data_IF_556010580312
#
_entry.id   IF_556010580312
#
_cell.length_a   1.000
_cell.length_b   1.000
_cell.length_c   1.000
_cell.angle_alpha   90.00
_cell.angle_beta   90.00
_cell.angle_gamma   90.00
#
_symmetry.space_group_name_H-M   'P 1'
#
loop_
_entity.id
_entity.type
_entity.pdbx_description
1 polymer ?
#
# COMPACT_ATOMS: atom_id res chain seq x y z
N UNK A 1 -15.15 13.41 2.43
CA UNK A 1 -15.91 12.29 1.49
C UNK A 1 -17.31 11.36 2.30
N UNK A 2 -17.32 11.24 3.50
CA UNK A 2 -18.40 10.90 4.13
C UNK A 2 -20.12 11.53 3.90
N UNK A 3 -19.72 13.11 4.04
CA UNK A 3 -20.91 13.86 3.50
C UNK A 3 -21.15 13.78 2.53
N UNK A 4 -19.99 13.86 1.34
CA UNK A 4 -20.43 13.54 -0.18
C UNK A 4 -21.06 12.41 -0.21
N UNK A 5 -20.74 11.64 -0.01
CA UNK A 5 -21.22 10.32 -0.37
C UNK A 5 -23.12 10.74 -0.04
N UNK A 6 -23.19 10.84 1.23
CA UNK A 6 -24.94 11.02 1.14
C UNK A 6 -25.46 11.99 0.29
N UNK A 7 -24.63 12.72 -0.20
CA UNK A 7 -25.32 14.06 -1.03
C UNK A 7 -25.60 13.18 -2.08
N UNK A 8 -24.61 12.41 -2.84
CA UNK A 8 -24.89 11.92 -4.07
C UNK A 8 -26.15 10.62 -4.01
N UNK A 9 -26.60 9.54 -2.61
CA UNK A 9 -27.00 9.01 -2.77
C UNK A 9 -28.66 9.44 -2.65
N UNK A 10 -28.63 10.95 -1.67
CA UNK A 10 -29.88 11.53 -1.66
C UNK A 10 -30.15 12.07 -2.99
N UNK A 11 -29.23 12.70 -3.96
CA UNK A 11 -29.80 13.10 -5.53
C UNK A 11 -29.92 11.69 -6.56
N UNK A 12 -29.88 10.47 -6.14
CA UNK A 12 -30.20 9.10 -6.61
C UNK A 12 -31.05 8.34 -6.24
N UNK A 13 -32.03 9.44 -4.97
CA UNK A 13 -33.19 9.11 -4.35
C UNK A 13 -32.94 7.73 -3.44
N UNK A 14 -31.83 7.62 -3.01
CA UNK A 14 -31.29 6.34 -2.44
C UNK A 14 -31.41 7.13 -0.24
N UNK A 15 -32.29 6.61 0.22
CA UNK A 15 -32.19 6.19 2.10
C UNK A 15 -31.27 6.31 2.72
N UNK A 16 -30.96 7.45 3.26
CA UNK A 16 -29.79 7.70 4.45
C UNK A 16 -29.45 6.45 5.31
N UNK A 17 -30.32 5.28 5.50
CA UNK A 17 -30.31 4.07 6.07
C UNK A 17 -29.28 3.41 5.09
N UNK A 18 -30.52 3.39 3.56
CA UNK A 18 -29.51 2.24 2.44
C UNK A 18 -28.11 2.88 2.42
N UNK A 19 -27.90 4.01 2.47
CA UNK A 19 -26.72 4.70 2.12
C UNK A 19 -25.51 3.94 3.28
N UNK A 20 -25.79 4.13 4.26
CA UNK A 20 -24.70 3.66 5.46
C UNK A 20 -24.66 2.21 5.40
N UNK A 21 -25.54 1.12 5.12
CA UNK A 21 -25.46 0.48 4.98
C UNK A 21 -24.67 -0.36 3.62
N UNK A 22 -25.10 0.47 2.56
CA UNK A 22 -24.42 -0.12 1.36
C UNK A 22 -22.77 0.48 1.78
N UNK A 23 -22.00 2.25 2.54
CA UNK A 23 -20.92 1.90 2.66
C UNK A 23 -20.29 0.48 3.79
N UNK A 24 -20.87 -0.11 4.46
CA UNK A 24 -20.54 -1.24 5.92
C UNK A 24 -20.63 -2.21 4.46
N UNK A 25 -21.38 -3.17 4.13
CA UNK A 25 -21.05 -3.93 2.80
C UNK A 25 -19.54 -3.42 2.36
N UNK A 26 -19.76 -2.46 1.74
CA UNK A 26 -18.41 -2.34 0.40
C UNK A 26 -17.47 -1.77 0.85
N UNK A 27 -16.81 -1.44 2.43
CA UNK A 27 -15.88 -1.36 3.45
C UNK A 27 -15.70 -2.92 4.08
N UNK A 28 -16.57 -3.26 4.31
CA UNK A 28 -16.30 -5.00 4.83
C UNK A 28 -16.16 -6.19 3.16
N UNK A 29 -16.69 -5.70 2.17
CA UNK A 29 -16.52 -6.47 1.39
C UNK A 29 -14.78 -6.69 0.55
N UNK A 30 -14.87 -5.03 0.47
CA UNK A 30 -13.08 -4.42 0.28
C UNK A 30 -12.15 -5.05 1.15
N UNK A 31 -12.47 -4.90 2.49
CA UNK A 31 -11.44 -5.59 3.48
C UNK A 31 -11.09 -6.96 3.52
N UNK A 32 -11.95 -8.31 3.29
CA UNK A 32 -12.37 -9.10 2.74
C UNK A 32 -11.46 -9.45 1.44
N UNK A 33 -11.94 -8.78 0.41
CA UNK A 33 -11.02 -9.00 -0.51
C UNK A 33 -9.33 -8.48 -0.53
N UNK A 34 -9.35 -7.65 -0.03
CA UNK A 34 -8.06 -7.09 0.12
C UNK A 34 -7.01 -7.65 1.22
N UNK A 35 -8.09 -8.28 2.44
CA UNK A 35 -7.21 -9.05 3.12
C UNK A 35 -6.73 -10.44 2.62
N UNK A 36 -7.98 -10.98 1.85
CA UNK A 36 -7.26 -12.23 1.05
C UNK A 36 -6.26 -12.58 0.16
N UNK A 37 -6.17 -11.02 -0.75
CA UNK A 37 -5.29 -11.19 -1.64
C UNK A 37 -3.74 -10.67 -1.20
N UNK A 38 -4.07 -9.71 -0.25
CA UNK A 38 -2.74 -9.74 0.51
C UNK A 38 -2.00 -11.16 1.68
N UNK A 39 -2.98 -11.93 2.02
CA UNK A 39 -2.75 -13.44 2.54
C UNK A 39 -1.99 -13.99 1.40
N UNK A 40 -2.31 -13.82 0.19
CA UNK A 40 -2.15 -15.16 -0.63
C UNK A 40 -0.96 -14.58 -1.14
N UNK A 41 -0.22 -12.98 -1.65
CA UNK A 41 0.59 -12.52 -1.87
C UNK A 41 2.00 -12.65 -0.57
N UNK A 42 1.12 -12.25 0.92
CA UNK A 42 2.37 -13.02 1.52
C UNK A 42 2.71 -14.53 1.39
N UNK A 43 2.13 -15.15 1.93
CA UNK A 43 2.20 -16.68 1.45
C UNK A 43 3.25 -16.58 0.37
N UNK A 44 2.37 -16.23 -1.08
CA UNK A 44 3.33 -16.64 -1.93
C UNK A 44 4.65 -16.11 -1.91
N UNK A 45 5.31 -14.87 -1.49
CA UNK A 45 6.49 -14.24 -0.84
C UNK A 45 6.99 -14.18 0.46
N UNK A 46 6.87 -15.45 0.87
CA UNK A 46 7.31 -15.78 2.32
C UNK A 46 8.52 -16.72 2.11
N UNK A 47 9.97 -15.99 2.35
CA UNK A 47 11.28 -16.65 1.99
C UNK A 47 11.90 -17.43 3.69
N UNK A 48 11.89 -18.51 3.76
CA UNK A 48 12.93 -19.28 4.91
C UNK A 48 13.91 -19.09 4.52
N UNK A 49 14.90 -18.72 5.41
CA UNK A 49 16.28 -18.37 5.58
C UNK A 49 17.00 -19.44 6.84
N UNK A 50 18.14 -19.97 6.81
CA UNK A 50 19.24 -20.40 7.47
C UNK A 50 20.21 -19.64 8.11
N UNK A 51 20.36 -18.48 7.32
CA UNK A 51 21.18 -17.77 8.15
C UNK A 51 20.91 -16.63 9.21
N UNK A 52 21.09 -17.11 10.83
CA UNK A 52 20.45 -16.89 11.72
C UNK A 52 21.11 -16.94 13.02
N UNK A 53 20.84 -16.34 13.81
CA UNK A 53 22.37 -15.99 14.96
C UNK A 53 21.91 -17.14 15.88
N UNK A 54 23.14 -17.35 16.34
CA UNK A 54 22.68 -18.88 17.46
C UNK A 54 22.21 -18.36 18.60
N UNK A 55 20.88 -18.10 18.34
CA UNK A 55 20.36 -17.77 19.75
C UNK A 55 19.63 -18.36 20.22
N UNK A 56 18.93 -18.57 21.56
CA UNK A 56 17.92 -19.37 22.20
C UNK A 56 16.68 -18.62 22.49
N UNK A 57 15.47 -18.48 22.13
CA UNK A 57 14.22 -17.89 22.52
C UNK A 57 13.52 -18.40 23.72
N UNK A 58 13.64 -17.99 24.55
CA UNK A 58 12.24 -18.10 25.75
C UNK A 58 11.14 -18.65 25.37
N UNK A 59 10.39 -19.96 25.29
CA UNK A 59 9.15 -20.37 25.00
C UNK A 59 8.23 -20.11 26.08
N UNK A 60 7.48 -19.81 25.38
CA UNK A 60 6.30 -19.81 26.26
C UNK A 60 5.11 -20.78 26.19
N UNK A 61 5.90 -22.17 25.63
CA UNK A 61 4.56 -23.20 25.46
C UNK A 61 3.21 -23.25 25.12
N UNK A 62 3.12 -21.82 24.71
CA UNK A 62 1.79 -21.36 23.65
C UNK A 62 2.02 -21.47 22.64
N UNK A 63 3.35 -21.32 21.66
CA UNK A 63 3.41 -21.31 20.50
C UNK A 63 3.03 -22.60 19.15
N UNK A 64 2.32 -21.96 18.14
CA UNK A 64 1.46 -22.49 17.33
C UNK A 64 3.06 -23.36 16.27
N UNK A 65 3.23 -25.18 16.28
CA UNK A 65 3.96 -25.40 15.42
C UNK A 65 3.53 -25.38 14.59
N UNK A 66 4.71 -25.23 13.38
CA UNK A 66 4.49 -24.84 12.05
C UNK A 66 5.56 -25.57 11.56
N UNK A 67 5.24 -26.20 10.16
CA UNK A 67 6.72 -26.78 9.65
C UNK A 67 7.55 -25.65 8.15
N UNK A 68 8.33 -26.35 7.92
CA UNK A 68 9.21 -25.44 7.08
C UNK A 68 8.13 -25.25 5.70
N UNK A 69 8.24 -23.76 5.22
CA UNK A 69 7.87 -23.74 3.42
C UNK A 69 9.22 -23.64 2.64
N UNK A 70 8.73 -23.52 1.07
CA UNK A 70 9.34 -23.24 0.25
C UNK A 70 10.51 -24.26 -0.09
N UNK A 71 11.55 -23.62 -0.53
CA UNK A 71 12.68 -25.06 -0.43
C UNK A 71 12.88 -25.83 0.20
N UNK A 72 12.80 -25.55 1.43
CA UNK A 72 13.23 -26.45 2.26
C UNK A 72 12.52 -27.47 3.32
N UNK A 73 10.65 -27.32 2.68
CA UNK A 73 9.65 -27.95 2.90
C UNK A 73 10.03 -29.53 2.21
N UNK A 74 10.87 -29.71 1.37
CA UNK A 74 10.92 -30.80 0.50
C UNK A 74 12.35 -31.60 1.19
N UNK A 75 13.21 -31.08 2.44
CA UNK A 75 13.82 -31.53 2.76
C UNK A 75 14.02 -31.69 4.09
N UNK A 76 13.44 -30.81 5.27
CA UNK A 76 13.24 -30.68 6.62
C UNK A 76 11.48 -31.12 6.64
N UNK A 77 10.99 -31.96 7.32
CA UNK A 77 9.81 -32.62 7.62
C UNK A 77 9.52 -32.21 9.36
N UNK A 78 10.70 -31.42 10.11
CA UNK A 78 10.21 -31.39 11.10
C UNK A 78 9.22 -30.32 11.60
N UNK A 79 8.87 -30.10 12.76
CA UNK A 79 7.78 -29.31 13.42
C UNK A 79 8.20 -28.37 14.35
N UNK A 80 8.25 -27.06 13.74
CA UNK A 80 9.03 -26.04 14.12
C UNK A 80 8.08 -25.17 15.23
N UNK A 81 8.34 -24.64 16.59
CA UNK A 81 7.83 -23.67 17.18
C UNK A 81 7.66 -22.33 16.85
N UNK A 82 6.77 -21.87 16.17
CA UNK A 82 6.74 -20.30 15.77
C UNK A 82 7.05 -19.17 16.99
N UNK A 83 8.06 -18.75 16.79
CA UNK A 83 8.02 -17.33 17.58
C UNK A 83 8.29 -15.94 17.29
N UNK A 84 7.57 -14.85 17.47
CA UNK A 84 7.70 -13.52 16.80
C UNK A 84 8.39 -12.91 17.58
N UNK A 85 9.52 -12.53 17.35
CA UNK A 85 10.69 -11.76 18.41
C UNK A 85 10.08 -9.85 17.96
N UNK A 86 10.06 -9.46 19.00
CA UNK A 86 10.10 -8.02 19.09
C UNK A 86 10.98 -7.12 19.05
N UNK A 87 10.87 -6.04 18.88
CA UNK A 87 12.11 -4.57 19.26
C UNK A 87 12.62 -4.97 20.95
N UNK A 88 13.57 -5.56 21.14
CA UNK A 88 14.46 -5.04 22.13
C UNK A 88 14.34 -6.43 23.29
N UNK A 89 13.19 -7.32 22.54
CA UNK A 89 12.93 -8.22 23.39
C UNK A 89 13.96 -9.43 24.01
N UNK A 90 15.14 -9.45 22.33
CA UNK A 90 16.38 -10.40 23.08
C UNK A 90 17.64 -9.81 22.57
N UNK A 91 18.84 -9.94 23.02
CA UNK A 91 19.59 -8.79 22.89
C UNK A 91 20.43 -9.75 21.53
N UNK A 92 20.70 -9.05 20.30
CA UNK A 92 21.19 -9.24 19.47
C UNK A 92 20.62 -10.03 18.41
N UNK A 93 19.24 -10.06 18.43
CA UNK A 93 18.02 -11.11 17.50
C UNK A 93 17.43 -9.53 16.95
N UNK A 94 17.35 -10.03 15.73
CA UNK A 94 16.25 -8.41 14.65
C UNK A 94 14.63 -9.12 15.22
N UNK A 95 13.98 -8.45 15.32
CA UNK A 95 12.53 -8.32 15.65
C UNK A 95 11.86 -9.03 13.72
N UNK A 96 11.53 -9.96 14.07
CA UNK A 96 11.10 -11.02 12.96
C UNK A 96 10.69 -12.37 13.75
N UNK A 97 9.90 -13.26 12.36
CA UNK A 97 9.45 -14.28 12.89
C UNK A 97 10.26 -15.37 12.60
N UNK A 98 10.47 -16.23 13.75
CA UNK A 98 11.80 -17.25 13.93
C UNK A 98 10.73 -18.36 13.96
N UNK A 99 11.54 -19.71 13.15
CA UNK A 99 11.43 -21.20 13.81
C UNK A 99 12.03 -21.90 14.58
N UNK A 100 11.77 -22.11 15.86
CA UNK A 100 12.46 -22.61 16.81
C UNK A 100 12.62 -24.50 17.05
N UNK A 101 12.96 -24.94 17.77
CA UNK A 101 13.21 -26.23 17.82
C UNK A 101 12.65 -26.53 19.48
N UNK A 102 12.25 -27.72 19.66
CA UNK A 102 11.62 -27.89 21.37
C UNK A 102 13.05 -27.17 22.45
N UNK A 103 13.92 -26.99 21.99
CA UNK A 103 14.82 -26.27 23.35
C UNK A 103 14.66 -24.79 22.89
N UNK A 104 14.40 -24.70 22.02
CA UNK A 104 14.37 -23.01 21.58
C UNK A 104 14.92 -22.30 20.96
N UNK A 105 16.04 -23.14 20.18
CA UNK A 105 17.05 -22.37 19.50
C UNK A 105 16.84 -21.97 18.02
N UNK A 106 17.48 -20.91 17.33
CA UNK A 106 16.74 -20.34 15.80
C UNK A 106 16.59 -21.67 14.86
N UNK A 107 16.33 -22.04 14.27
CA UNK A 107 16.58 -22.59 12.98
C UNK A 107 16.47 -22.11 11.70
N UNK A 108 15.10 -21.24 11.40
CA UNK A 108 14.84 -20.64 10.39
C UNK A 108 14.43 -19.31 10.83
N UNK A 109 14.62 -18.38 10.02
CA UNK A 109 13.88 -17.02 9.68
C UNK A 109 13.08 -16.61 8.92
N UNK A 110 11.78 -16.72 9.27
CA UNK A 110 10.70 -16.65 8.17
C UNK A 110 10.43 -15.17 8.01
N UNK A 111 10.87 -14.59 6.54
CA UNK A 111 10.58 -13.80 5.78
C UNK A 111 9.41 -13.24 4.92
N UNK A 112 8.50 -12.38 5.92
CA UNK A 112 7.57 -12.47 5.28
C UNK A 112 7.68 -11.61 3.18
N UNK A 113 6.61 -12.31 2.36
CA UNK A 113 6.55 -11.65 1.29
C UNK A 113 6.24 -9.95 1.39
N UNK A 114 5.09 -9.39 2.63
CA UNK A 114 5.13 -8.37 2.65
C UNK A 114 5.93 -7.26 3.87
N UNK A 115 6.30 -6.19 3.03
CA UNK A 115 7.64 -5.69 4.01
C UNK A 115 8.45 -7.00 4.87
N UNK A 116 8.87 -7.69 4.04
CA UNK A 116 10.10 -8.24 3.64
C UNK A 116 11.71 -7.92 3.46
N UNK A 117 12.41 -8.00 4.51
CA UNK A 117 13.95 -7.77 4.29
C UNK A 117 14.76 -8.32 3.59
N UNK A 118 14.53 -9.66 3.53
CA UNK A 118 15.46 -10.63 2.45
C UNK A 118 15.35 -10.74 0.84
N UNK A 119 16.22 -9.99 0.01
CA UNK A 119 15.62 -9.56 -1.48
C UNK A 119 16.27 -10.68 -2.24
N UNK A 120 16.70 -11.58 -1.49
CA UNK A 120 17.39 -12.84 -2.16
C UNK A 120 17.43 -13.83 -1.05
N UNK A 121 17.09 -15.52 -1.77
CA UNK A 121 17.28 -16.56 -1.12
C UNK A 121 18.55 -17.22 -0.57
N UNK A 122 19.12 -18.03 0.33
CA UNK A 122 20.09 -18.34 0.42
C UNK A 122 21.11 -18.82 -0.43
N UNK A 123 19.92 -19.28 -1.54
CA UNK A 123 20.57 -20.17 -3.08
C UNK A 123 21.09 -19.05 -4.11
N UNK A 124 21.19 -17.79 -3.71
CA UNK A 124 21.37 -16.69 -4.39
C UNK A 124 20.25 -15.90 -5.20
N UNK A 125 18.82 -16.85 -5.23
CA UNK A 125 17.70 -16.11 -5.86
C UNK A 125 16.71 -14.93 -6.14
N UNK A 126 16.87 -14.03 -6.56
CA UNK A 126 16.05 -12.72 -6.47
C UNK A 126 14.57 -12.98 -5.82
N UNK A 127 14.08 -12.75 -4.78
CA UNK A 127 12.89 -12.58 -4.58
C UNK A 127 12.16 -11.57 -4.84
N UNK A 128 11.26 -10.91 -5.19
CA UNK A 128 10.23 -10.26 -4.98
C UNK A 128 9.40 -10.13 -3.60
N UNK A 129 9.85 -8.66 -3.41
CA UNK A 129 9.01 -8.17 -1.76
C UNK A 129 7.96 -7.08 -2.04
N UNK A 130 6.98 -7.21 -1.47
CA UNK A 130 5.95 -6.04 -1.50
C UNK A 130 6.04 -4.97 -0.23
N UNK A 131 6.29 -3.84 -0.93
CA UNK A 131 6.14 -3.10 0.64
C UNK A 131 4.82 -2.06 0.45
N UNK A 132 4.35 -2.49 1.70
CA UNK A 132 3.18 -1.84 2.43
C UNK A 132 3.29 -1.07 3.37
N UNK A 133 3.65 0.52 3.32
CA UNK A 133 4.29 1.62 4.04
C UNK A 133 3.36 1.79 4.80
N UNK A 134 2.20 2.18 4.42
CA UNK A 134 0.84 2.71 5.21
C UNK A 134 0.11 1.51 6.07
N UNK A 135 0.04 0.39 5.52
CA UNK A 135 -0.05 -1.07 6.46
C UNK A 135 1.50 -0.87 7.69
N UNK A 136 2.51 -1.21 7.41
CA UNK A 136 3.36 -0.74 8.51
C UNK A 136 3.51 -0.30 9.48
N UNK A 137 2.93 1.16 8.99
CA UNK A 137 2.82 2.08 10.01
C UNK A 137 1.36 1.38 11.22
N UNK A 138 0.35 1.53 11.04
CA UNK A 138 -0.55 1.06 11.49
C UNK A 138 -0.17 -0.32 12.11
N UNK A 139 0.26 -1.38 11.98
CA UNK A 139 0.61 -2.39 12.63
C UNK A 139 1.68 -2.20 13.85
N UNK A 140 2.75 -0.64 13.46
CA UNK A 140 2.97 -0.73 14.75
C UNK A 140 2.25 0.23 15.91
N UNK A 141 1.23 0.99 15.09
CA UNK A 141 0.46 1.88 16.56
C UNK A 141 -0.31 0.67 16.64
N UNK A 142 -0.61 -0.65 16.23
CA UNK A 142 -1.80 -1.52 16.72
C UNK A 142 -0.96 -2.64 18.15
N UNK A 143 0.39 -2.27 17.46
CA UNK A 143 1.20 -3.84 18.25
C UNK A 143 1.81 -2.59 19.77
N UNK A 144 1.92 -1.32 19.38
CA UNK A 144 2.17 -0.70 20.26
C UNK A 144 0.87 -0.46 21.38
N UNK A 145 -0.11 -0.23 21.06
CA UNK A 145 -0.98 -0.05 21.91
C UNK A 145 -1.59 -1.71 22.62
N UNK A 146 -1.47 -3.10 21.96
CA UNK A 146 -2.27 -3.93 22.26
C UNK A 146 -1.18 -4.41 23.31
N UNK A 147 0.43 -3.90 23.11
CA UNK A 147 1.83 -4.40 23.76
C UNK A 147 1.54 -3.68 25.16
N UNK A 148 1.05 -2.36 25.51
CA UNK A 148 1.32 -1.61 26.11
C UNK A 148 2.57 -0.80 26.27
N UNK A 149 3.61 -0.90 25.24
CA UNK A 149 5.00 -0.34 25.41
C UNK A 149 4.65 0.83 24.06
N UNK A 150 3.66 1.30 23.87
CA UNK A 150 4.27 2.77 23.19
C UNK A 150 5.22 3.46 23.70
N UNK A 151 6.05 3.92 22.75
CA UNK A 151 6.56 5.77 23.02
C UNK A 151 5.95 6.59 23.45
N UNK A 152 4.90 6.84 24.32
CA UNK A 152 4.22 7.87 24.75
C UNK A 152 5.20 9.41 24.68
N UNK A 153 6.22 9.72 24.44
CA UNK A 153 7.49 10.37 24.36
C UNK A 153 7.17 10.95 23.31
N UNK A 154 7.54 10.32 22.33
CA UNK A 154 7.37 10.25 20.64
C UNK A 154 5.89 10.97 20.12
N UNK A 155 5.18 9.91 20.98
CA UNK A 155 3.36 10.58 20.50
C UNK A 155 3.00 11.68 21.07
N UNK A 156 3.39 12.27 22.40
CA UNK A 156 3.36 13.81 22.80
C UNK A 156 4.15 14.68 22.19
N UNK A 157 5.21 14.54 21.73
CA UNK A 157 6.14 15.60 20.71
C UNK A 157 5.02 15.48 19.43
N UNK A 158 4.82 14.31 18.77
CA UNK A 158 4.04 14.23 17.23
C UNK A 158 2.83 15.06 17.80
N UNK A 159 2.00 14.83 18.58
CA UNK A 159 1.13 15.89 18.92
C UNK A 159 0.95 17.40 19.88
N UNK A 160 2.20 17.59 20.13
CA UNK A 160 3.30 19.26 20.21
C UNK A 160 3.75 20.01 18.73
N UNK A 161 4.00 18.74 18.29
CA UNK A 161 4.37 19.44 16.56
C UNK A 161 3.04 20.11 15.38
N UNK A 162 2.29 18.76 15.56
CA UNK A 162 0.57 19.03 15.15
C UNK A 162 0.17 20.67 15.69
N UNK A 163 0.52 20.73 17.35
CA UNK A 163 -0.32 21.86 17.59
C UNK A 163 -0.08 23.10 16.89
N UNK A 164 1.82 23.31 17.07
CA UNK A 164 2.43 23.90 16.51
C UNK A 164 2.07 24.17 15.05
N UNK A 165 2.01 23.76 14.08
CA UNK A 165 2.11 23.67 12.64
C UNK A 165 0.25 24.26 12.37
N UNK A 166 -0.57 23.69 13.55
CA UNK A 166 -2.02 24.03 12.93
C UNK A 166 -1.81 25.67 13.31
N UNK A 167 -1.33 26.03 14.90
CA UNK A 167 -1.24 27.57 14.99
C UNK A 167 -0.33 28.34 14.08
N UNK A 168 0.81 27.68 13.33
CA UNK A 168 1.24 28.58 12.11
C UNK A 168 0.63 28.70 11.22
N UNK A 169 -1.14 27.83 10.94
CA UNK A 169 -1.78 28.14 10.16
C UNK A 169 -1.46 26.97 9.24
N UNK A 170 -0.40 26.13 9.25
CA UNK A 170 0.03 24.92 8.30
C UNK A 170 -0.54 23.54 8.48
N UNK A 171 -1.46 23.37 7.44
CA UNK A 171 -2.37 21.97 7.93
C UNK A 171 -1.27 20.79 8.22
N UNK A 172 -1.68 20.39 9.15
CA UNK A 172 -0.77 19.18 9.80
C UNK A 172 -1.09 18.17 9.57
N UNK A 173 -2.17 17.50 8.88
CA UNK A 173 -2.29 16.44 7.95
C UNK A 173 -1.82 16.29 7.22
N UNK A 174 -1.40 16.99 5.95
CA UNK A 174 -0.48 17.16 4.53
C UNK A 174 0.69 17.10 4.79
N UNK A 175 1.16 17.62 5.93
CA UNK A 175 2.75 17.62 6.77
C UNK A 175 3.22 16.32 7.19
N UNK A 176 2.23 15.75 7.89
CA UNK A 176 2.68 14.13 8.42
C UNK A 176 2.51 13.48 7.65
N UNK A 177 1.75 13.26 6.51
CA UNK A 177 1.70 12.35 5.14
C UNK A 177 3.16 12.63 4.50
N UNK A 178 3.29 13.93 4.37
CA UNK A 178 4.49 14.09 3.68
C UNK A 178 5.79 13.58 4.57
N UNK A 179 5.94 13.82 5.63
CA UNK A 179 6.93 13.22 6.12
C UNK A 179 7.35 11.81 6.28
N UNK A 180 6.22 10.65 6.40
CA UNK A 180 6.03 9.70 6.63
C UNK A 180 6.14 8.86 5.02
N UNK A 181 5.91 9.17 4.04
CA UNK A 181 5.64 8.57 2.90
C UNK A 181 7.14 8.64 2.27
N UNK A 182 7.56 8.02 1.50
CA UNK A 182 8.48 7.95 0.35
C UNK A 182 8.47 8.57 -0.41
N UNK A 183 9.51 9.49 -0.58
CA UNK A 183 9.31 10.27 -1.77
C UNK A 183 8.94 10.31 -3.08
N UNK A 184 9.41 8.93 -3.73
CA UNK A 184 9.08 8.75 -4.90
C UNK A 184 7.24 8.23 -4.79
N UNK A 185 7.47 7.93 -3.93
CA UNK A 185 5.20 7.63 -3.49
C UNK A 185 4.36 9.42 -3.37
N UNK A 186 5.33 10.26 -3.13
CA UNK A 186 4.82 11.55 -2.44
C UNK A 186 5.04 12.54 -3.65
N UNK A 187 6.02 11.89 -5.14
CA UNK A 187 6.31 13.20 -6.05
C UNK A 187 5.07 12.78 -7.40
N UNK A 188 4.05 11.84 -7.17
CA UNK A 188 3.20 11.46 -8.35
C UNK A 188 2.01 12.87 -7.92
N UNK A 189 1.93 12.64 -6.37
CA UNK A 189 1.06 13.67 -5.76
C UNK A 189 0.98 15.39 -5.61
N UNK A 190 2.23 15.45 -5.56
CA UNK A 190 3.13 16.75 -5.86
C UNK A 190 2.93 17.26 -6.87
N UNK A 191 3.41 16.63 -8.36
CA UNK A 191 3.45 16.50 -9.81
C UNK A 191 2.00 17.03 -10.10
N UNK A 192 0.86 15.94 -9.77
CA UNK A 192 -0.14 16.69 -10.49
C UNK A 192 -0.59 17.89 -9.49
N UNK A 193 -0.27 17.85 -8.29
CA UNK A 193 -0.96 19.35 -7.54
C UNK A 193 -0.41 20.97 -8.05
N UNK A 194 1.09 20.56 -8.50
CA UNK A 194 1.56 21.48 -9.42
C UNK A 194 1.44 21.81 -11.12
N UNK A 195 1.04 21.01 -11.41
CA UNK A 195 0.32 20.74 -12.77
C UNK A 195 -1.29 21.42 -12.34
N UNK A 196 -1.95 20.89 -11.82
CA UNK A 196 -3.40 21.93 -11.18
C UNK A 196 -2.89 22.85 -10.99
N UNK A 197 -2.04 23.67 -9.97
CA UNK A 197 -1.58 25.46 -9.93
C UNK A 197 -1.37 25.57 -11.00
N UNK A 198 -0.76 24.97 -12.56
CA UNK A 198 -0.05 26.01 -13.41
C UNK A 198 -0.94 26.13 -14.09
N UNK A 199 -2.29 25.13 -14.10
CA UNK A 199 -3.68 24.91 -15.04
C UNK A 199 -4.73 26.53 -14.54
N UNK A 200 -4.80 26.15 -13.29
CA UNK A 200 -5.41 27.35 -12.47
C UNK A 200 -5.10 28.67 -12.82
N UNK A 201 -3.75 28.82 -12.91
CA UNK A 201 -3.18 30.00 -12.58
C UNK A 201 -3.66 31.07 -14.16
N UNK A 202 -3.60 29.93 -15.12
CA UNK A 202 -3.72 30.14 -16.78
C UNK A 202 -5.15 30.59 -16.99
N UNK A 203 -6.42 29.82 -16.39
CA UNK A 203 -7.66 30.00 -16.18
C UNK A 203 -7.86 31.49 -15.46
N UNK A 204 -7.53 32.51 -15.89
CA UNK A 204 -8.21 33.74 -15.28
C UNK A 204 -9.72 33.74 -14.74
N UNK A 205 -9.98 32.83 -13.97
CA UNK A 205 -11.44 33.54 -13.00
C UNK A 205 -11.23 32.02 -12.00
N UNK A 206 -12.06 32.06 -10.77
CA UNK A 206 -12.79 30.93 -10.40
C UNK A 206 -13.25 29.62 -10.33
N UNK A 207 -12.45 28.86 -10.16
CA UNK A 207 -13.06 27.49 -10.10
C UNK A 207 -13.87 27.52 -8.88
N UNK A 208 -14.89 28.10 -8.70
CA UNK A 208 -16.21 27.24 -7.68
C UNK A 208 -15.82 26.41 -7.82
N UNK A 209 -15.69 25.82 -5.69
CA UNK A 209 -15.45 24.78 -5.36
C UNK A 209 -16.13 24.20 -5.20
N UNK A 210 -16.61 23.37 -6.65
CA UNK A 210 -17.75 22.45 -7.13
C UNK A 210 -17.08 20.88 -7.00
N UNK A 211 -17.43 20.42 -6.44
CA UNK A 211 -17.10 18.88 -5.60
C UNK A 211 -16.73 17.74 -6.39
N UNK A 212 -17.06 18.24 -7.64
CA UNK A 212 -16.29 17.73 -8.80
C UNK A 212 -16.33 17.92 -9.86
N UNK A 213 -14.73 18.27 -10.03
CA UNK A 213 -14.13 18.78 -11.45
C UNK A 213 -14.19 17.65 -12.50
N UNK A 214 -14.46 17.92 -14.10
CA UNK A 214 -14.62 17.09 -14.89
C UNK A 214 -12.84 16.19 -14.99
N UNK A 215 -12.18 16.80 -14.40
CA UNK A 215 -10.79 16.16 -14.50
C UNK A 215 -10.71 15.06 -13.53
N UNK A 216 -11.56 15.30 -12.21
CA UNK A 216 -11.35 14.53 -11.17
C UNK A 216 -12.36 12.47 -12.03
N UNK A 217 -13.69 13.18 -12.24
CA UNK A 217 -13.85 12.28 -12.60
C UNK A 217 -13.65 11.35 -13.89
N UNK A 218 -12.77 12.04 -14.69
CA UNK A 218 -12.33 11.35 -15.80
C UNK A 218 -11.05 10.28 -15.25
N UNK A 219 -10.31 10.96 -14.43
CA UNK A 219 -8.75 10.41 -13.64
C UNK A 219 -9.48 9.14 -12.90
N UNK A 220 -10.72 9.71 -11.93
CA UNK A 220 -11.30 7.89 -11.59
C UNK A 220 -11.81 7.17 -12.11
N UNK A 221 -12.51 7.38 -13.48
CA UNK A 221 -12.96 6.51 -14.61
C UNK A 221 -11.67 5.84 -15.05
N UNK A 222 -10.43 6.25 -15.23
CA UNK A 222 -9.40 5.72 -16.03
C UNK A 222 -8.28 5.19 -14.83
N UNK A 223 -8.57 4.96 -13.45
CA UNK A 223 -8.10 4.29 -12.30
C UNK A 223 -8.93 3.08 -12.49
N UNK A 224 -10.14 3.18 -12.18
CA UNK A 224 -11.21 2.16 -12.02
C UNK A 224 -11.11 1.28 -13.73
N UNK A 225 -10.95 1.53 -14.63
CA UNK A 225 -11.01 1.58 -15.64
C UNK A 225 -9.57 0.26 -15.94
N UNK A 226 -8.32 0.67 -15.73
CA UNK A 226 -6.92 0.15 -15.58
C UNK A 226 -6.78 -0.90 -15.12
N UNK A 227 -7.46 -0.82 -13.35
CA UNK A 227 -7.62 -1.74 -12.31
C UNK A 227 -8.37 -2.84 -12.62
N UNK A 228 -9.52 -2.34 -13.40
CA UNK A 228 -9.94 -3.78 -14.11
C UNK A 228 -9.59 -4.39 -15.10
N UNK A 229 -9.05 -3.67 -16.67
CA UNK A 229 -8.56 -4.43 -17.36
C UNK A 229 -7.16 -5.21 -17.11
N UNK A 230 -6.09 -4.91 -15.89
CA UNK A 230 -5.12 -5.40 -15.11
C UNK A 230 -5.49 -6.65 -14.67
N UNK A 231 -6.62 -6.41 -13.68
CA UNK A 231 -7.55 -8.09 -13.51
C UNK A 231 -7.69 -9.13 -14.62
N UNK A 232 -8.19 -8.26 -15.10
CA UNK A 232 -8.71 -9.29 -16.80
C UNK A 232 -7.71 -9.32 -17.46
N UNK A 233 -6.62 -8.91 -17.86
CA UNK A 233 -5.35 -9.54 -17.83
C UNK A 233 -4.88 -10.60 -17.22
N UNK A 234 -4.62 -10.37 -16.39
CA UNK A 234 -4.07 -11.06 -15.07
C UNK A 234 -4.31 -12.78 -15.16
N UNK A 235 -6.11 -12.49 -14.91
CA UNK A 235 -7.17 -13.44 -15.12
C UNK A 235 -6.54 -14.61 -16.08
N UNK A 236 -6.80 -13.41 -17.56
CA UNK A 236 -6.72 -14.26 -18.70
C UNK A 236 -5.34 -14.78 -19.17
N UNK A 237 -4.13 -14.36 -18.37
CA UNK A 237 -2.82 -15.06 -18.54
C UNK A 237 -2.45 -15.68 -17.55
N UNK A 238 -3.64 -16.72 -16.46
CA UNK A 238 -3.59 -17.98 -16.20
C UNK A 238 -4.36 -19.23 -16.83
N UNK A 239 -4.63 -18.72 -17.74
CA UNK A 239 -5.65 -19.57 -18.57
C UNK A 239 -5.44 -19.94 -19.67
N UNK A 240 -5.02 -18.93 -20.19
CA UNK A 240 -3.82 -18.95 -21.86
C UNK A 240 -2.15 -18.71 -21.30
N UNK A 241 -1.26 -19.17 -22.32
CA UNK A 241 0.08 -19.21 -21.93
C UNK A 241 0.35 -18.21 -22.77
N UNK A 242 0.00 -17.18 -22.81
CA UNK A 242 0.10 -16.05 -23.54
C UNK A 242 1.17 -15.21 -22.78
N UNK A 243 2.01 -15.69 -23.23
CA UNK A 243 3.87 -14.91 -23.72
C UNK A 243 3.93 -14.05 -24.35
N UNK A 244 2.71 -12.99 -24.46
CA UNK A 244 2.54 -12.10 -25.16
C UNK A 244 2.54 -10.87 -24.69
N UNK A 245 1.98 -11.42 -23.87
CA UNK A 245 2.03 -9.79 -22.92
C UNK A 245 3.41 -9.42 -22.10
N UNK A 246 4.18 -9.94 -21.59
CA UNK A 246 4.94 -10.48 -20.47
C UNK A 246 6.42 -9.86 -20.76
N UNK A 247 6.74 -10.35 -21.99
CA UNK A 247 8.30 -9.82 -22.47
C UNK A 247 8.53 -8.63 -22.98
N UNK A 248 7.27 -8.37 -23.90
CA UNK A 248 7.06 -7.00 -24.52
C UNK A 248 6.84 -6.13 -23.61
N UNK A 249 5.65 -5.95 -23.27
CA UNK A 249 5.42 -4.84 -22.34
C UNK A 249 6.42 -4.60 -21.39
N UNK A 250 6.65 -5.86 -20.23
CA UNK A 250 8.12 -5.71 -19.45
C UNK A 250 8.94 -5.43 -20.05
N UNK A 251 9.81 -5.56 -21.10
CA UNK A 251 10.96 -4.52 -21.72
C UNK A 251 10.46 -3.05 -22.17
N UNK A 252 9.60 -3.26 -22.20
CA UNK A 252 9.30 -1.59 -22.73
C UNK A 252 8.73 -0.49 -21.39
N UNK A 253 8.01 -1.78 -20.54
CA UNK A 253 7.99 -0.80 -19.26
C UNK A 253 9.70 -0.41 -18.08
N UNK A 254 10.41 -1.54 -18.59
CA UNK A 254 11.83 -1.32 -17.68
C UNK A 254 12.78 -0.13 -18.24
N UNK A 255 11.98 0.16 -19.56
CA UNK A 255 12.68 1.49 -20.04
C UNK A 255 12.14 3.20 -19.56
N UNK A 256 13.00 3.89 -18.72
CA UNK A 256 12.30 4.89 -17.91
C UNK A 256 12.20 6.06 -18.71
N UNK A 257 12.66 5.96 -19.95
CA UNK A 257 12.18 7.07 -21.38
C UNK A 257 10.33 6.73 -21.66
N UNK A 258 10.27 5.12 -21.47
CA UNK A 258 9.02 4.85 -21.74
C UNK A 258 7.71 5.33 -20.84
N UNK A 259 8.25 5.56 -19.65
CA UNK A 259 6.96 6.01 -18.67
C UNK A 259 6.71 7.57 -18.99
N UNK A 260 7.76 8.24 -19.82
CA UNK A 260 7.55 9.39 -20.24
C UNK A 260 6.65 9.75 -21.36
N UNK A 261 6.12 8.38 -22.18
CA UNK A 261 5.39 8.71 -23.01
C UNK A 261 3.46 8.47 -22.66
N UNK A 262 3.19 7.90 -22.02
CA UNK A 262 1.84 7.72 -21.51
C UNK A 262 1.72 8.80 -20.38
N UNK A 263 2.77 9.31 -19.67
CA UNK A 263 2.76 10.95 -18.94
C UNK A 263 2.35 11.81 -19.71
N UNK A 264 3.11 12.12 -20.73
CA UNK A 264 3.14 13.16 -21.55
C UNK A 264 2.14 12.99 -22.20
N UNK A 265 1.46 11.94 -22.95
CA UNK A 265 0.07 11.51 -23.00
C UNK A 265 -0.75 11.97 -22.29
N UNK A 266 -1.14 11.99 -20.90
CA UNK A 266 -1.86 12.08 -19.80
C UNK A 266 -2.14 13.64 -20.01
N UNK A 267 -0.76 14.04 -19.68
CA UNK A 267 -0.44 15.56 -19.31
C UNK A 267 -1.12 16.12 -21.05
N UNK A 268 -0.86 15.87 -22.00
CA UNK A 268 -2.01 16.44 -23.35
C UNK A 268 -3.28 16.12 -23.45
N UNK A 269 -3.09 14.99 -22.84
CA UNK A 269 -5.29 14.78 -23.00
C UNK A 269 -6.00 15.55 -21.58
N UNK A 270 -5.20 16.59 -20.42
CA UNK A 270 -5.87 16.69 -19.52
C UNK A 270 -5.63 18.22 -19.85
N UNK A 271 -4.35 18.76 -21.04
CA UNK A 271 -4.70 20.09 -21.16
C UNK A 271 -5.60 20.35 -22.84
N UNK A 272 -5.70 19.11 -23.45
CA UNK A 272 -6.78 19.08 -24.55
C UNK A 272 -8.20 19.38 -23.74
N UNK A 273 -8.47 18.68 -23.06
CA UNK A 273 -10.05 18.73 -22.17
C UNK A 273 -10.11 19.79 -21.72
N UNK A 274 -9.11 20.46 -20.83
CA UNK A 274 -9.00 21.69 -20.18
C UNK A 274 -9.10 22.72 -21.09
N UNK A 275 -8.64 22.81 -22.28
CA UNK A 275 -8.69 23.80 -23.41
C UNK A 275 -10.14 24.13 -23.84
N UNK A 276 -10.91 22.72 -23.94
CA UNK A 276 -11.57 21.93 -24.79
C UNK A 276 -13.05 22.78 -24.00
N UNK A 277 -13.26 22.47 -22.64
CA UNK A 277 -13.96 22.96 -21.65
C UNK A 277 -14.08 24.51 -21.92
N UNK A 278 -12.90 24.81 -21.76
CA UNK A 278 -12.76 26.35 -21.42
C UNK A 278 -13.04 27.09 -23.06
N UNK A 279 -13.19 26.38 -24.30
CA UNK A 279 -13.46 27.06 -25.26
C UNK A 279 -14.86 26.59 -25.47
N UNK A 280 -16.20 25.42 -25.19
CA UNK A 280 -16.84 25.88 -24.76
C UNK A 280 -17.87 26.59 -24.01
N UNK A 281 -17.20 26.95 -23.15
CA UNK A 281 -17.95 27.90 -21.92
C UNK A 281 -17.48 29.77 -22.43
N UNK A 282 -16.85 29.99 -23.42
CA UNK A 282 -17.27 31.02 -23.97
C UNK A 282 -18.13 31.47 -25.47
N UNK A 283 -18.79 30.56 -25.61
CA UNK A 283 -19.47 30.49 -26.48
C UNK A 283 -20.72 30.34 -26.41
N UNK A 284 -21.19 30.30 -25.22
CA UNK A 284 -22.38 30.65 -24.89
C UNK A 284 -22.59 32.03 -23.58
#
# INVERSE_FOLDING_TARGET
>A
TTSQDLKTGFLVGGTPRAMQLAILVGALTSALVIGGTLLVLNDGGTVYSKNVPDAVLPLTGREKQQRVGGPYAAVDSGSYRVVHVKVGDVPGVEPGRYLTDDAGRIRYLVDPGVNGRLTRQDDGTPVQKYDAPKAALMSFIIDGILSRKMPWTLVLIGVAIALVLELAGIPSLPFAVGVYLPLSASMPIFVGGLVRWIVDRGLRRGSGSGDTSPGVLFSSGLIAGGTIAGITAAILGLWYDLAVGPRWLGNLAVLDSFALVPCGLLVAVLLLVGGEVGRRRATI
#
